data_IF_502737842062
#
_entry.id   IF_502737842062
#
_cell.length_a   1.000
_cell.length_b   1.000
_cell.length_c   1.000
_cell.angle_alpha   90.00
_cell.angle_beta   90.00
_cell.angle_gamma   90.00
#
_symmetry.space_group_name_H-M   'P 1'
#
loop_
_entity.id
_entity.type
_entity.pdbx_description
1 polymer ?
#
# COMPACT_ATOMS: atom_id res chain seq x y z
N UNK A 1 -5.95 10.08 78.78
CA UNK A 1 -5.43 10.12 77.68
C UNK A 1 -6.32 9.04 76.62
N UNK A 2 -7.07 9.49 75.70
CA UNK A 2 -7.61 8.66 74.63
C UNK A 2 -7.23 8.36 73.01
N UNK A 3 -6.53 7.23 73.01
CA UNK A 3 -5.80 7.13 72.00
C UNK A 3 -7.13 7.12 70.15
N UNK A 4 -6.31 7.80 69.35
CA UNK A 4 -7.58 7.71 67.99
C UNK A 4 -6.81 6.71 66.99
N UNK A 5 -7.73 5.68 66.63
CA UNK A 5 -6.84 5.04 65.25
C UNK A 5 -6.92 5.98 64.05
N UNK A 6 -5.97 5.86 63.33
CA UNK A 6 -5.91 6.47 61.64
C UNK A 6 -5.78 5.36 60.79
N UNK A 7 -6.11 5.82 59.59
CA UNK A 7 -6.55 5.03 58.45
C UNK A 7 -5.57 3.74 57.96
N UNK A 8 -4.60 4.60 58.25
CA UNK A 8 -3.38 3.43 57.79
C UNK A 8 -2.70 2.24 59.30
N UNK A 9 -2.85 3.09 60.06
CA UNK A 9 -2.25 2.47 61.57
C UNK A 9 -3.38 2.55 63.27
N UNK A 10 -4.17 1.66 63.36
CA UNK A 10 -4.17 1.09 64.61
C UNK A 10 -3.67 1.39 66.24
N UNK A 11 -4.04 1.61 67.31
CA UNK A 11 -2.73 1.57 68.24
C UNK A 11 -3.96 0.57 69.26
N UNK A 12 -2.80 -0.20 69.54
CA UNK A 12 -3.20 -1.34 70.97
C UNK A 12 -2.32 -0.73 72.58
N UNK A 13 -3.42 -0.09 73.00
CA UNK A 13 -2.69 0.52 74.52
C UNK A 13 -3.16 -0.40 75.42
N UNK A 14 -2.08 -0.54 76.06
CA UNK A 14 -2.10 -1.32 77.45
C UNK A 14 -1.65 -0.87 78.86
N UNK A 15 -2.48 -1.13 79.76
CA UNK A 15 -1.89 -0.46 81.15
C UNK A 15 -1.19 -1.51 82.31
N UNK A 16 -0.32 -1.85 82.35
CA UNK A 16 -0.41 -2.84 83.59
C UNK A 16 0.20 -2.21 85.09
N UNK A 17 -0.38 -2.24 86.04
CA UNK A 17 0.04 -1.32 87.09
C UNK A 17 0.53 -2.88 88.14
N UNK A 18 1.75 -2.47 88.65
CA UNK A 18 2.58 -3.69 89.31
C UNK A 18 2.12 -4.03 90.42
N UNK A 19 1.70 -4.83 91.78
CA UNK A 19 1.38 -4.96 93.14
C UNK A 19 2.60 -3.97 93.78
N UNK A 20 1.69 -3.28 94.32
CA UNK A 20 2.44 -2.05 95.50
C UNK A 20 2.95 -1.11 95.15
N UNK A 21 2.65 -0.32 93.98
CA UNK A 21 2.07 0.85 93.45
C UNK A 21 3.36 1.63 93.14
N UNK A 22 4.73 1.24 92.62
CA UNK A 22 5.81 2.69 92.29
C UNK A 22 5.86 2.08 90.78
N UNK A 23 5.32 1.36 89.85
CA UNK A 23 5.59 1.71 88.62
C UNK A 23 4.60 1.06 87.65
N UNK A 24 3.69 2.44 87.31
CA UNK A 24 3.13 2.00 85.67
C UNK A 24 3.70 2.05 84.32
N UNK A 25 3.27 1.14 83.84
CA UNK A 25 4.12 1.16 82.77
C UNK A 25 2.95 0.86 81.64
N UNK A 26 2.91 1.92 80.92
CA UNK A 26 2.15 2.43 79.90
C UNK A 26 2.90 1.49 78.43
N UNK A 27 2.05 0.75 76.97
CA UNK A 27 2.82 -0.28 75.92
C UNK A 27 1.76 0.34 75.17
N UNK A 28 2.51 1.17 74.50
CA UNK A 28 1.56 1.36 73.05
C UNK A 28 2.22 0.82 71.84
N UNK A 29 1.63 -0.48 71.47
CA UNK A 29 1.86 -0.79 69.86
C UNK A 29 0.65 -0.56 68.55
N UNK A 30 1.35 0.09 67.76
CA UNK A 30 1.10 0.02 66.51
C UNK A 30 0.96 -0.61 65.46
N UNK A 31 -0.07 -1.11 65.27
CA UNK A 31 -0.57 -2.37 64.08
C UNK A 31 -0.33 -1.69 62.65
N UNK A 32 -0.46 -1.82 61.77
CA UNK A 32 -0.13 -1.45 60.28
C UNK A 32 -1.56 -1.91 59.65
N UNK A 33 -2.26 -1.35 59.10
CA UNK A 33 -3.44 -2.24 58.32
C UNK A 33 -2.74 -2.13 56.52
N UNK A 34 -2.57 -3.47 56.47
CA UNK A 34 -2.16 -3.77 54.89
C UNK A 34 -2.98 -3.77 54.03
N UNK A 35 -3.34 -3.76 53.09
CA UNK A 35 -3.91 -3.86 52.47
C UNK A 35 -3.19 -4.58 51.04
N UNK A 36 -4.01 -4.91 50.20
CA UNK A 36 -3.63 -5.52 48.76
C UNK A 36 -4.40 -5.38 47.56
N UNK A 37 -3.92 -5.36 46.45
CA UNK A 37 -4.22 -5.01 45.34
C UNK A 37 -3.98 -5.84 44.34
N UNK A 38 -5.14 -5.64 43.11
CA UNK A 38 -5.00 -6.98 41.78
C UNK A 38 -5.07 -5.66 40.66
N UNK A 39 -5.22 -6.87 39.36
CA UNK A 39 -5.33 -5.90 38.23
C UNK A 39 -6.50 -6.86 37.60
N UNK A 40 -7.04 -6.03 37.09
CA UNK A 40 -8.14 -6.37 36.40
C UNK A 40 -8.17 -6.76 35.21
N UNK A 41 -9.35 -7.46 33.89
CA UNK A 41 -9.24 -7.69 32.81
C UNK A 41 -9.02 -6.32 32.09
N UNK A 42 -8.99 -5.65 32.54
CA UNK A 42 -9.19 -4.30 31.36
C UNK A 42 -7.69 -3.86 31.78
N UNK A 43 -6.56 -4.32 32.23
CA UNK A 43 -5.30 -4.57 32.62
C UNK A 43 -4.97 -3.53 34.11
N UNK A 44 -5.86 -2.76 34.40
CA UNK A 44 -5.60 -1.50 35.34
C UNK A 44 -5.32 -2.16 36.93
N UNK A 45 -4.54 -1.62 37.74
CA UNK A 45 -4.33 -2.02 39.23
C UNK A 45 -5.80 -1.21 39.85
N UNK A 46 -6.14 -2.21 40.83
CA UNK A 46 -7.09 -1.95 41.22
C UNK A 46 -7.23 -2.24 42.91
N UNK A 47 -7.48 -1.82 44.43
CA UNK A 47 -8.00 -2.51 45.55
C UNK A 47 -8.51 -3.64 45.19
N UNK A 48 -8.22 -5.18 46.09
CA UNK A 48 -8.68 -5.79 46.25
C UNK A 48 -10.22 -5.31 46.31
N UNK A 49 -10.73 -5.17 47.39
CA UNK A 49 -11.29 -4.56 48.06
C UNK A 49 -11.75 -3.41 48.30
N UNK A 50 -13.13 -3.10 48.55
CA UNK A 50 -13.25 -0.77 48.69
C UNK A 50 -12.11 -1.09 50.40
N UNK A 51 -12.12 -1.50 51.08
CA UNK A 51 -12.09 -1.41 52.50
C UNK A 51 -10.71 -1.17 52.64
N UNK A 52 -9.71 -1.40 51.41
CA UNK A 52 -8.08 -1.89 50.82
C UNK A 52 -7.58 -0.13 50.08
N UNK A 53 -8.52 0.56 49.81
CA UNK A 53 -8.08 2.08 49.46
C UNK A 53 -7.76 3.15 50.38
N UNK A 54 -7.96 2.96 51.58
CA UNK A 54 -7.48 3.60 52.89
C UNK A 54 -6.11 2.98 53.56
N UNK A 55 -5.90 1.50 53.16
CA UNK A 55 -4.47 0.83 53.28
C UNK A 55 -3.19 1.19 53.17
N UNK A 56 -2.36 0.82 54.14
CA UNK A 56 -0.95 0.71 53.37
C UNK A 56 -0.47 -0.43 52.62
N UNK A 57 -0.07 -0.28 51.58
CA UNK A 57 0.49 -1.38 50.70
C UNK A 57 2.29 -1.64 50.84
N UNK A 58 2.66 -3.39 50.64
CA UNK A 58 3.68 -3.54 50.71
C UNK A 58 4.44 -3.67 49.83
N UNK A 59 5.46 -3.60 50.20
CA UNK A 59 6.76 -3.16 48.49
C UNK A 59 6.48 -4.84 47.77
N UNK A 60 6.05 -5.93 47.91
CA UNK A 60 5.69 -7.31 47.53
C UNK A 60 4.23 -7.31 46.79
N UNK A 61 3.73 -6.35 47.61
CA UNK A 61 2.34 -6.24 47.02
C UNK A 61 2.25 -5.34 45.55
N UNK A 62 3.37 -4.03 46.01
CA UNK A 62 3.15 -2.67 44.52
C UNK A 62 4.14 -3.91 43.68
N UNK A 63 4.89 -4.31 43.76
CA UNK A 63 6.12 -5.12 42.91
C UNK A 63 5.21 -6.08 42.13
N UNK A 64 4.80 -6.98 42.71
CA UNK A 64 3.91 -7.95 42.29
C UNK A 64 2.36 -7.12 41.04
N UNK A 65 1.50 -6.39 41.23
CA UNK A 65 0.99 -5.47 40.82
C UNK A 65 1.26 -5.17 39.57
N UNK A 66 2.17 -3.88 40.13
CA UNK A 66 3.13 -3.33 38.55
C UNK A 66 3.79 -4.29 37.31
N UNK A 67 3.99 -5.49 37.73
CA UNK A 67 4.07 -6.56 36.97
C UNK A 67 3.32 -7.40 36.23
N UNK A 68 1.89 -7.33 37.21
CA UNK A 68 0.96 -7.66 36.74
C UNK A 68 0.01 -6.76 35.80
N UNK A 69 0.03 -5.58 36.12
CA UNK A 69 -0.63 -4.86 35.49
C UNK A 69 -0.39 -5.11 33.57
N UNK A 70 -1.25 -4.40 32.41
CA UNK A 70 -0.94 -5.32 31.24
C UNK A 70 -1.59 -3.77 30.47
N UNK A 71 -1.11 -3.67 28.97
CA UNK A 71 -2.05 -3.11 28.15
C UNK A 71 -2.28 -3.71 27.08
N UNK A 72 -3.31 -3.73 26.35
CA UNK A 72 -3.57 -4.71 24.66
C UNK A 72 -3.06 -4.58 23.84
N UNK A 73 -2.39 -5.11 22.82
CA UNK A 73 -2.29 -5.11 21.40
C UNK A 73 -2.99 -5.75 20.42
N UNK A 74 -3.81 -5.33 19.72
CA UNK A 74 -4.38 -6.18 18.43
C UNK A 74 -3.95 -5.22 16.84
N UNK A 75 -4.05 -6.52 15.87
CA UNK A 75 -4.38 -5.54 14.08
C UNK A 75 -5.41 -5.76 13.91
N UNK A 76 -5.74 -4.88 12.87
CA UNK A 76 -7.26 -5.07 11.83
C UNK A 76 -6.95 -4.30 10.65
N UNK A 77 -8.12 -4.42 9.98
CA UNK A 77 -7.44 -4.02 8.56
C UNK A 77 -8.84 -2.30 8.68
N UNK A 78 -8.37 -1.65 7.77
CA UNK A 78 -9.35 -0.53 7.27
C UNK A 78 -8.78 -0.23 6.06
N UNK A 79 -9.41 -0.86 5.22
CA UNK A 79 -9.15 -0.63 3.89
C UNK A 79 -8.18 -1.51 3.12
N UNK A 80 -7.07 -2.00 3.94
CA UNK A 80 -6.17 -2.92 3.33
C UNK A 80 -6.57 -4.47 3.78
N UNK A 81 -5.27 -5.13 3.80
CA UNK A 81 -5.18 -6.52 3.60
C UNK A 81 -4.19 -6.81 4.90
N UNK A 82 -4.85 -8.43 6.03
CA UNK A 82 -3.69 -8.67 6.48
C UNK A 82 -3.02 -9.95 6.14
N UNK A 83 -1.81 -10.31 6.35
CA UNK A 83 -1.07 -11.27 6.13
C UNK A 83 -1.20 -12.59 6.41
N UNK A 84 -1.12 -13.23 5.77
CA UNK A 84 -1.72 -14.83 6.09
C UNK A 84 -1.57 -15.25 7.31
N UNK A 85 -1.80 -16.00 8.05
CA UNK A 85 -2.17 -16.43 9.41
C UNK A 85 -1.57 -15.67 10.51
N UNK A 86 -2.45 -14.12 10.43
CA UNK A 86 -2.15 -13.07 11.58
C UNK A 86 -3.36 -13.64 12.49
N UNK A 87 -2.67 -12.97 13.73
CA UNK A 87 -3.81 -14.12 14.75
C UNK A 87 -4.62 -12.52 15.09
N UNK A 88 -5.84 -12.55 15.38
CA UNK A 88 -6.84 -11.29 15.40
C UNK A 88 -6.85 -11.13 17.16
N UNK A 89 -6.71 -12.08 17.98
CA UNK A 89 -6.86 -11.84 19.03
C UNK A 89 -5.73 -10.76 20.04
N UNK A 90 -7.00 -10.17 21.06
CA UNK A 90 -6.17 -9.20 21.76
C UNK A 90 -4.50 -9.96 22.55
N UNK A 91 -3.54 -9.20 22.84
CA UNK A 91 -2.40 -9.81 23.19
C UNK A 91 -2.43 -8.80 24.36
N UNK A 92 -1.77 -9.25 25.30
CA UNK A 92 -1.84 -8.50 26.82
C UNK A 92 0.01 -8.34 27.26
N UNK A 93 -0.05 -7.31 26.78
CA UNK A 93 1.75 -6.97 26.81
C UNK A 93 1.70 -5.94 28.54
N UNK A 94 2.62 -7.13 29.60
CA UNK A 94 3.39 -6.91 30.84
C UNK A 94 4.28 -5.52 31.15
N UNK A 95 4.36 -5.40 32.08
CA UNK A 95 5.81 -4.33 32.18
C UNK A 95 7.00 -5.46 32.02
N UNK A 96 7.77 -4.61 30.78
CA UNK A 96 8.96 -5.38 30.77
C UNK A 96 8.82 -6.22 29.48
N UNK A 97 7.38 -6.60 29.03
CA UNK A 97 7.87 -7.55 27.76
C UNK A 97 7.53 -6.48 26.05
N UNK A 98 8.48 -7.30 25.76
CA UNK A 98 9.21 -6.61 24.31
C UNK A 98 7.84 -6.65 23.33
N UNK A 99 7.85 -5.49 22.46
CA UNK A 99 7.05 -5.53 21.50
C UNK A 99 7.84 -5.41 20.45
N UNK A 100 8.12 -5.87 19.20
CA UNK A 100 8.51 -5.48 18.09
C UNK A 100 7.56 -5.27 16.82
N UNK A 101 8.43 -4.11 16.52
CA UNK A 101 7.41 -3.55 14.89
C UNK A 101 8.22 -3.73 13.60
N UNK A 102 7.40 -5.09 12.87
CA UNK A 102 8.87 -5.07 11.79
C UNK A 102 7.51 -4.50 10.45
N UNK A 103 8.89 -4.08 9.54
CA UNK A 103 8.47 -3.58 8.61
C UNK A 103 8.61 -4.89 7.34
N UNK A 104 7.15 -5.08 6.83
CA UNK A 104 6.95 -5.93 5.51
C UNK A 104 7.70 -5.61 4.33
N UNK A 105 7.57 -6.24 2.98
CA UNK A 105 7.72 -5.56 2.02
C UNK A 105 7.65 -3.91 1.31
N UNK A 106 8.08 -3.21 0.89
CA UNK A 106 8.43 -2.06 0.55
C UNK A 106 7.95 -0.64 1.63
N UNK A 107 7.89 -1.54 3.07
CA UNK A 107 7.57 -0.66 4.15
C UNK A 107 8.99 -0.38 5.07
N UNK A 108 9.33 0.98 5.19
CA UNK A 108 10.33 1.33 6.20
C UNK A 108 10.43 1.59 7.63
N UNK A 109 11.00 0.86 8.73
CA UNK A 109 10.85 1.75 9.86
C UNK A 109 11.61 2.32 10.82
N UNK A 110 12.61 3.32 10.74
CA UNK A 110 13.18 4.38 11.29
C UNK A 110 12.89 4.15 13.31
N UNK A 111 13.79 3.61 13.85
CA UNK A 111 13.56 3.33 15.44
C UNK A 111 14.93 4.97 15.57
N UNK A 112 14.42 5.82 16.36
CA UNK A 112 15.46 6.83 17.06
C UNK A 112 15.06 7.33 18.23
N UNK A 113 15.70 6.65 19.56
CA UNK A 113 15.19 6.66 20.49
C UNK A 113 13.83 5.95 20.72
N UNK A 114 12.78 7.28 21.31
CA UNK A 114 11.55 6.85 21.10
C UNK A 114 10.53 7.36 20.36
N UNK A 115 10.66 7.68 18.82
CA UNK A 115 10.17 8.05 17.79
C UNK A 115 10.81 6.80 16.35
N UNK A 116 9.79 6.57 16.37
CA UNK A 116 9.20 5.90 15.08
C UNK A 116 8.72 6.24 13.85
N UNK A 117 9.20 6.37 12.46
CA UNK A 117 8.60 6.36 11.49
C UNK A 117 8.58 6.05 10.42
N UNK A 118 7.28 5.82 10.12
CA UNK A 118 7.09 4.38 8.58
C UNK A 118 7.09 5.27 7.32
N UNK A 119 7.37 4.73 6.32
CA UNK A 119 7.47 5.39 5.04
C UNK A 119 7.60 4.32 4.01
N UNK A 120 7.34 4.39 3.01
CA UNK A 120 7.45 3.86 1.79
C UNK A 120 8.79 3.78 1.29
N UNK A 121 9.30 2.54 0.96
CA UNK A 121 11.00 2.10 0.68
C UNK A 121 11.50 3.05 -0.68
N UNK A 122 12.87 3.36 -0.89
CA UNK A 122 13.03 4.01 -1.68
C UNK A 122 12.77 3.12 -3.10
N UNK A 123 13.07 2.02 -2.63
CA UNK A 123 13.03 1.45 -3.56
C UNK A 123 11.73 0.14 -3.47
N UNK A 124 10.84 0.89 -4.52
CA UNK A 124 9.62 -0.14 -4.32
C UNK A 124 9.50 -1.41 -5.64
N UNK A 125 9.18 -2.59 -4.80
CA UNK A 125 9.25 -3.92 -6.07
C UNK A 125 8.10 -4.51 -6.03
N UNK A 126 7.47 -4.85 -6.81
CA UNK A 126 5.67 -5.18 -6.49
C UNK A 126 6.24 -6.17 -8.00
N UNK A 127 5.92 -7.57 -7.62
CA UNK A 127 6.07 -8.64 -8.88
C UNK A 127 5.13 -8.19 -9.72
N UNK A 128 3.91 -7.45 -9.60
CA UNK A 128 3.07 -7.45 -10.90
C UNK A 128 2.08 -6.20 -10.34
N UNK A 129 2.07 -4.98 -11.74
CA UNK A 129 1.26 -3.86 -10.91
C UNK A 129 0.09 -4.22 -12.07
N UNK A 130 -0.85 -4.28 -11.66
CA UNK A 130 -2.17 -4.56 -12.39
C UNK A 130 -3.02 -3.37 -12.34
N UNK A 131 -3.13 -2.38 -13.15
CA UNK A 131 -4.24 -1.26 -12.96
C UNK A 131 -5.32 -1.92 -14.40
N UNK A 132 -7.04 -1.40 -13.65
CA UNK A 132 -8.10 -2.17 -14.17
C UNK A 132 -8.29 -3.60 -13.22
N UNK A 133 -9.79 -3.56 -13.93
CA UNK A 133 -10.29 -4.94 -13.39
C UNK A 133 -10.47 -5.77 -14.05
N UNK A 134 -10.14 -6.84 -13.97
CA UNK A 134 -10.64 -8.06 -14.99
C UNK A 134 -12.14 -8.27 -15.46
N UNK A 135 -12.99 -8.31 -16.17
CA UNK A 135 -14.14 -8.57 -16.16
C UNK A 135 -14.05 -10.31 -15.45
N UNK A 136 -15.24 -10.56 -15.22
CA UNK A 136 -15.20 -11.68 -14.64
C UNK A 136 -17.15 -12.50 -15.71
N UNK A 137 -16.97 -13.60 -15.59
CA UNK A 137 -18.44 -13.98 -16.35
C UNK A 137 -19.36 -13.26 -16.63
N UNK A 138 -19.78 -12.51 -17.77
CA UNK A 138 -20.95 -11.73 -18.01
C UNK A 138 -20.91 -10.67 -17.38
N UNK A 139 -19.93 -9.98 -16.75
CA UNK A 139 -19.98 -8.79 -16.13
C UNK A 139 -18.49 -7.95 -17.11
N UNK A 140 -18.52 -7.14 -17.47
CA UNK A 140 -17.03 -6.24 -17.92
C UNK A 140 -16.05 -5.99 -17.27
N UNK A 141 -15.45 -5.73 -17.49
CA UNK A 141 -14.25 -5.06 -16.32
C UNK A 141 -13.72 -3.48 -16.82
N UNK A 142 -12.98 -3.21 -16.01
CA UNK A 142 -12.38 -1.80 -16.01
C UNK A 142 -10.98 -1.37 -16.42
N UNK A 143 -10.84 -0.54 -17.51
CA UNK A 143 -9.55 0.19 -18.20
C UNK A 143 -8.61 0.77 -17.43
N UNK A 144 -7.75 -0.48 -17.37
CA UNK A 144 -6.56 0.31 -16.65
C UNK A 144 -6.32 1.36 -17.58
N UNK A 145 -5.64 2.79 -16.50
CA UNK A 145 -4.41 3.88 -16.70
C UNK A 145 -3.49 4.05 -15.99
N UNK A 146 -2.53 4.05 -16.97
CA UNK A 146 -1.07 4.59 -16.10
C UNK A 146 -0.49 5.77 -16.35
N UNK A 147 -0.28 6.51 -16.13
CA UNK A 147 0.05 8.11 -16.32
C UNK A 147 1.40 8.54 -15.62
N UNK A 148 2.15 9.23 -16.42
CA UNK A 148 3.32 9.87 -16.01
C UNK A 148 3.14 11.67 -16.14
N UNK A 149 3.17 12.26 -15.31
CA UNK A 149 2.62 13.33 -15.26
C UNK A 149 4.44 14.26 -15.29
N UNK A 150 4.42 15.13 -16.52
CA UNK A 150 5.45 16.29 -16.57
C UNK A 150 5.07 17.24 -16.32
N UNK A 151 5.88 18.37 -16.07
CA UNK A 151 5.44 20.07 -15.73
C UNK A 151 4.59 20.59 -17.15
N UNK A 152 3.78 21.37 -16.45
CA UNK A 152 2.88 21.79 -17.61
C UNK A 152 2.10 21.57 -18.34
N UNK A 153 1.89 20.26 -18.17
CA UNK A 153 0.41 19.02 -18.66
C UNK A 153 0.93 18.25 -19.79
N UNK A 154 2.26 17.99 -20.09
CA UNK A 154 2.86 16.70 -20.43
C UNK A 154 2.63 15.49 -20.01
N UNK A 155 2.37 14.67 -20.43
CA UNK A 155 2.10 13.03 -19.53
C UNK A 155 2.34 12.01 -20.64
N UNK A 156 2.93 11.08 -20.23
CA UNK A 156 2.86 9.93 -20.85
C UNK A 156 1.89 9.07 -20.37
N UNK A 157 0.72 8.43 -21.16
CA UNK A 157 -0.34 7.24 -20.71
C UNK A 157 -0.51 6.08 -21.24
N UNK A 158 -0.06 5.02 -20.39
CA UNK A 158 -0.53 3.65 -21.02
C UNK A 158 -2.22 3.40 -21.02
N UNK A 159 -2.88 3.00 -21.63
CA UNK A 159 -4.35 3.40 -21.80
C UNK A 159 -4.67 1.54 -22.35
N UNK A 160 -5.22 0.85 -21.28
CA UNK A 160 -5.67 -0.51 -21.42
C UNK A 160 -6.82 -0.52 -22.65
N UNK A 161 -8.07 0.41 -22.32
CA UNK A 161 -9.16 0.40 -23.52
C UNK A 161 -9.15 -0.33 -24.74
N UNK A 162 -7.77 0.55 -25.37
CA UNK A 162 -7.70 0.21 -26.73
C UNK A 162 -6.42 0.28 -27.19
N UNK A 163 -5.41 -0.41 -25.99
CA UNK A 163 -3.66 -0.74 -26.50
C UNK A 163 -3.18 0.37 -26.76
N UNK A 164 -3.64 1.55 -26.16
CA UNK A 164 -2.91 2.64 -26.70
C UNK A 164 -1.63 3.32 -25.95
N UNK A 165 -0.96 4.17 -26.11
CA UNK A 165 0.24 4.88 -25.71
C UNK A 165 0.00 6.54 -26.20
N UNK A 166 -0.02 7.51 -24.96
CA UNK A 166 -0.50 8.90 -25.55
C UNK A 166 0.66 9.43 -24.88
N UNK A 167 1.45 10.40 -25.49
CA UNK A 167 2.34 11.23 -25.88
C UNK A 167 1.84 12.78 -25.70
N UNK A 168 1.28 12.87 -24.33
CA UNK A 168 0.52 14.09 -24.06
C UNK A 168 1.82 14.82 -23.95
N UNK A 169 1.31 16.76 -24.75
CA UNK A 169 2.33 17.68 -24.79
C UNK A 169 1.71 18.44 -25.78
N UNK A 170 2.47 20.07 -26.12
CA UNK A 170 2.10 20.32 -27.72
C UNK A 170 1.57 20.31 -28.54
N UNK A 171 2.46 19.18 -28.40
CA UNK A 171 2.90 18.06 -30.09
C UNK A 171 2.81 16.95 -29.75
N UNK A 172 1.01 16.61 -28.93
CA UNK A 172 1.02 15.25 -28.66
C UNK A 172 0.65 14.46 -29.71
N UNK A 173 0.67 12.64 -29.50
CA UNK A 173 0.66 12.00 -30.32
C UNK A 173 0.03 10.67 -29.34
N UNK A 174 -1.18 9.97 -30.31
CA UNK A 174 -1.61 8.57 -29.10
C UNK A 174 -1.42 7.87 -30.57
N UNK A 175 -0.67 6.79 -29.84
CA UNK A 175 0.02 5.47 -30.86
C UNK A 175 -0.61 4.23 -30.28
N UNK A 176 -1.36 3.52 -31.34
CA UNK A 176 -2.31 2.10 -31.29
C UNK A 176 -2.18 1.41 -32.23
N UNK A 177 -2.67 -0.04 -31.73
CA UNK A 177 -2.51 -0.75 -33.13
C UNK A 177 -4.00 -0.67 -33.55
N UNK A 178 -4.24 -0.81 -34.93
CA UNK A 178 -5.53 -1.00 -35.89
C UNK A 178 -5.14 -1.73 -37.08
N UNK A 179 -6.39 -2.43 -37.57
CA UNK A 179 -5.97 -3.44 -38.94
C UNK A 179 -6.23 -2.22 -39.92
N UNK A 180 -5.23 -2.17 -40.77
CA UNK A 180 -4.67 -1.66 -41.84
C UNK A 180 -4.24 -2.55 -43.21
N UNK A 181 -4.05 -2.02 -44.47
CA UNK A 181 -4.35 -2.82 -45.77
C UNK A 181 -2.92 -3.96 -45.15
N UNK A 182 -3.36 -4.98 -46.11
CA UNK A 182 -1.64 -5.93 -45.95
C UNK A 182 -0.66 -5.96 -46.30
N UNK A 183 -0.87 -4.82 -47.43
CA UNK A 183 0.87 -4.38 -47.52
C UNK A 183 0.75 -4.98 -49.18
N UNK A 184 1.70 -4.45 -50.00
CA UNK A 184 1.78 -4.19 -51.48
C UNK A 184 1.54 -5.66 -52.29
N UNK A 185 1.53 -7.17 -51.52
CA UNK A 185 1.03 -8.19 -51.86
C UNK A 185 0.07 -8.89 -51.53
N UNK A 186 -0.74 -7.89 -50.46
CA UNK A 186 -2.31 -8.25 -49.97
C UNK A 186 -2.90 -8.45 -51.42
N UNK A 187 -4.29 -8.55 -51.05
CA UNK A 187 -4.88 -9.01 -51.76
C UNK A 187 -6.68 -8.12 -51.29
N UNK A 188 -7.45 -7.69 -52.22
CA UNK A 188 -8.47 -6.91 -51.60
C UNK A 188 -9.38 -8.14 -50.85
N UNK A 189 -9.69 -6.81 -49.44
CA UNK A 189 -9.63 -7.79 -48.28
C UNK A 189 -9.05 -8.58 -46.79
N UNK A 190 -7.85 -8.85 -47.57
CA UNK A 190 -6.59 -8.85 -46.47
C UNK A 190 -6.09 -7.47 -45.68
N UNK A 191 -5.88 -8.12 -44.26
CA UNK A 191 -5.63 -7.15 -43.59
C UNK A 191 -4.01 -7.07 -42.97
N UNK A 192 -3.04 -6.49 -42.20
CA UNK A 192 -2.62 -6.93 -40.79
C UNK A 192 -2.61 -5.79 -40.28
N UNK A 193 -1.83 -6.28 -38.48
CA UNK A 193 -1.94 -5.14 -37.98
C UNK A 193 -0.59 -4.41 -37.78
N UNK A 194 -1.58 -2.69 -37.72
CA UNK A 194 -0.55 -1.61 -37.84
C UNK A 194 -0.51 -0.63 -36.57
N UNK A 195 0.79 -0.18 -36.75
CA UNK A 195 0.96 0.84 -35.89
C UNK A 195 0.51 2.02 -36.22
N UNK A 196 -0.55 2.05 -35.47
CA UNK A 196 -1.28 3.58 -36.31
C UNK A 196 -1.18 4.63 -35.20
N UNK A 197 -0.82 6.33 -35.60
CA UNK A 197 -0.88 7.29 -34.60
C UNK A 197 -1.63 8.48 -34.97
N UNK A 198 -2.23 9.17 -33.94
CA UNK A 198 -3.12 10.51 -33.97
C UNK A 198 -2.69 11.21 -33.78
N UNK A 199 -2.92 12.32 -34.06
CA UNK A 199 -2.26 13.36 -33.55
C UNK A 199 -3.51 14.71 -33.99
N UNK A 200 -3.36 15.86 -32.98
CA UNK A 200 -3.85 16.76 -33.59
C UNK A 200 -3.34 17.73 -35.11
N UNK A 201 -4.32 18.35 -36.15
CA UNK A 201 -4.37 19.32 -36.73
C UNK A 201 -3.61 20.32 -36.57
N UNK A 202 -2.36 20.79 -37.19
CA UNK A 202 -1.54 22.09 -36.13
C UNK A 202 -2.61 23.05 -36.84
N UNK A 203 -3.48 23.20 -37.87
CA UNK A 203 -4.45 24.48 -38.43
C UNK A 203 -5.54 24.18 -37.68
N UNK A 204 -6.13 22.81 -37.26
CA UNK A 204 -7.33 22.98 -36.67
C UNK A 204 -7.48 22.05 -35.22
N UNK A 205 -7.24 22.06 -34.31
CA UNK A 205 -6.92 21.09 -33.26
C UNK A 205 -8.22 20.17 -32.69
N UNK A 206 -9.28 20.65 -33.28
CA UNK A 206 -10.49 19.84 -33.34
C UNK A 206 -10.35 18.63 -34.49
N UNK A 207 -9.36 18.56 -35.10
CA UNK A 207 -9.28 17.42 -35.92
C UNK A 207 -8.49 16.82 -35.49
N UNK A 208 -8.77 14.99 -35.65
CA UNK A 208 -7.66 14.25 -35.50
C UNK A 208 -6.56 13.78 -36.71
N UNK A 209 -5.57 13.63 -36.80
CA UNK A 209 -5.32 13.03 -38.04
C UNK A 209 -4.54 12.14 -38.01
N UNK A 210 -4.92 10.97 -38.41
CA UNK A 210 -4.47 9.80 -38.67
C UNK A 210 -3.50 9.08 -39.57
N UNK A 211 -2.92 8.41 -38.98
CA UNK A 211 -1.22 8.25 -39.85
C UNK A 211 -0.90 6.66 -39.56
N UNK A 212 -0.56 5.42 -40.64
CA UNK A 212 -0.24 4.14 -40.37
C UNK A 212 1.45 4.61 -40.77
N UNK A 213 2.41 3.68 -39.87
CA UNK A 213 3.64 3.48 -40.48
C UNK A 213 3.93 2.10 -40.97
N UNK A 214 4.05 2.30 -42.46
CA UNK A 214 5.14 1.91 -43.07
C UNK A 214 5.71 0.33 -42.84
N UNK A 215 5.71 -0.73 -43.57
CA UNK A 215 6.53 -1.69 -43.06
C UNK A 215 7.36 -2.14 -44.40
N UNK A 216 8.36 -3.09 -44.13
CA UNK A 216 8.88 -3.32 -45.41
C UNK A 216 8.18 -4.60 -46.37
N UNK A 217 6.90 -5.15 -45.70
CA UNK A 217 5.98 -5.52 -46.64
C UNK A 217 4.71 -4.19 -47.48
N UNK A 218 5.06 -3.57 -47.30
CA UNK A 218 4.55 -2.02 -47.97
C UNK A 218 5.57 -1.43 -49.27
N UNK A 219 4.76 -1.02 -50.19
CA UNK A 219 5.99 -0.63 -51.44
C UNK A 219 4.92 -0.06 -52.45
N UNK A 220 5.69 -0.10 -53.79
CA UNK A 220 4.72 0.62 -54.56
C UNK A 220 4.77 -0.39 -55.89
N UNK A 221 3.55 -0.09 -56.70
CA UNK A 221 3.62 -0.94 -57.44
C UNK A 221 3.84 0.36 -59.05
N UNK A 222 4.07 -0.72 -60.05
CA UNK A 222 4.83 0.10 -61.23
C UNK A 222 4.32 -0.78 -62.50
N UNK A 223 4.05 0.12 -63.90
CA UNK A 223 3.44 -0.19 -65.09
C UNK A 223 4.33 0.69 -66.09
N UNK A 224 4.25 -0.15 -67.28
CA UNK A 224 4.80 0.75 -68.26
C UNK A 224 4.08 0.68 -69.85
N UNK A 225 4.88 0.39 -70.49
CA UNK A 225 3.80 0.75 -71.81
C UNK A 225 2.70 -0.74 -72.24
N UNK A 226 3.35 -1.94 -71.22
CA UNK A 226 2.78 -3.17 -71.57
C UNK A 226 1.60 -3.10 -70.52
N UNK A 227 1.10 -2.06 -70.04
CA UNK A 227 0.05 -1.81 -68.55
C UNK A 227 -1.22 -2.60 -69.33
N UNK A 228 -1.67 -3.56 -68.55
CA UNK A 228 -3.07 -4.29 -68.85
C UNK A 228 -4.04 -4.78 -67.68
N UNK A 229 -4.97 -3.92 -67.32
CA UNK A 229 -5.86 -3.13 -65.87
C UNK A 229 -6.35 -4.79 -65.66
N UNK A 230 -6.01 -5.98 -65.87
CA UNK A 230 -6.73 -7.07 -65.58
C UNK A 230 -5.32 -8.21 -65.79
N UNK A 231 -3.91 -7.96 -65.98
CA UNK A 231 -3.07 -8.74 -66.07
C UNK A 231 -1.80 -8.14 -65.04
N UNK A 232 -2.06 -9.09 -64.41
CA UNK A 232 -1.13 -8.68 -62.64
C UNK A 232 0.37 -9.03 -63.35
N UNK A 233 0.74 -9.29 -64.34
CA UNK A 233 2.15 -9.87 -64.87
C UNK A 233 2.84 -8.41 -65.85
N UNK A 234 1.56 -7.30 -66.00
CA UNK A 234 1.97 -6.24 -66.58
C UNK A 234 2.10 -5.07 -65.56
N UNK A 235 2.46 -5.53 -63.99
CA UNK A 235 2.57 -4.93 -62.95
C UNK A 235 3.90 -5.24 -62.34
N UNK A 236 4.55 -4.61 -62.08
CA UNK A 236 6.15 -4.69 -61.17
C UNK A 236 5.93 -4.07 -59.94
N UNK A 237 5.67 -5.10 -58.57
CA UNK A 237 5.53 -4.96 -57.80
C UNK A 237 7.00 -4.77 -56.66
N UNK A 238 7.37 -3.36 -56.11
CA UNK A 238 8.59 -3.53 -55.23
C UNK A 238 8.22 -3.04 -53.92
N UNK A 239 8.50 -3.85 -53.04
CA UNK A 239 8.57 -3.50 -51.66
C UNK A 239 8.94 -2.55 -50.80
N UNK A 240 8.99 -1.55 -50.31
CA UNK A 240 10.07 -1.09 -49.69
C UNK A 240 11.61 -1.57 -49.02
N UNK A 241 12.23 -0.53 -49.44
CA UNK A 241 13.81 -1.49 -49.08
C UNK A 241 14.30 -2.55 -50.43
N UNK A 242 13.36 -2.51 -51.59
CA UNK A 242 14.00 -3.08 -52.68
C UNK A 242 14.30 -2.06 -53.68
N UNK A 243 15.57 -2.30 -55.05
CA UNK A 243 15.91 -1.60 -56.01
C UNK A 243 14.92 -2.15 -56.80
N UNK A 244 14.49 -0.99 -57.51
CA UNK A 244 13.98 -0.99 -58.92
C UNK A 244 15.06 -0.63 -60.02
N UNK A 245 15.00 -1.24 -61.08
CA UNK A 245 15.92 -0.93 -62.22
C UNK A 245 15.08 -0.69 -63.78
N UNK A 246 15.28 0.45 -63.63
CA UNK A 246 14.07 0.59 -65.57
C UNK A 246 15.33 0.81 -66.53
N UNK A 247 15.25 0.27 -67.44
CA UNK A 247 15.85 -0.21 -68.88
C UNK A 247 15.13 0.58 -70.27
N UNK A 248 15.37 2.19 -70.13
CA UNK A 248 14.43 3.01 -71.20
C UNK A 248 14.79 2.33 -72.86
N UNK A 249 14.15 1.88 -73.68
CA UNK A 249 13.77 1.12 -74.54
C UNK A 249 14.30 2.62 -75.72
N UNK A 250 16.45 1.92 -75.92
CA UNK A 250 17.28 2.75 -76.82
C UNK A 250 16.75 2.34 -78.31
N UNK A 251 16.06 3.63 -78.90
CA UNK A 251 15.93 3.11 -80.09
C UNK A 251 17.24 2.24 -81.21
#
# INVERSE_FOLDING_TARGET
>A
MIYANGTGTTAEVTNKVEEKGIKDTLTVKFNVNIGNSTVGNDGKAKPTTDQDNNKIAMLTDITKTINDTFWKVTSGTDGGSEAEGSQKSEQQIKAGDMVSLKAGKNLTIKKDGANFTFALSDAFKIDNFNVGEKGADGKPGEDGKISVDGKDGSSVVLNGKDASIGLNGKDGVMIKSADGPAGLDGKAGEYKTRIVYERKDPKDPSKTITEEVATLEDGQQYSADNYAEKDDNTVIKKKLNQRLEIKGGGQ
#
